data_IF_634613544451
#
_entry.id   IF_634613544451
#
_cell.length_a   1.000
_cell.length_b   1.000
_cell.length_c   1.000
_cell.angle_alpha   90.00
_cell.angle_beta   90.00
_cell.angle_gamma   90.00
#
_symmetry.space_group_name_H-M   'P 1'
#
loop_
_entity.id
_entity.type
_entity.pdbx_description
1 polymer ?
#
# COMPACT_ATOMS: atom_id res chain seq x y z
N UNK A 1 -4.73 14.09 6.23
CA UNK A 1 -5.96 13.15 6.34
C UNK A 1 -6.16 13.29 4.91
N UNK A 2 -6.64 14.16 4.01
CA UNK A 2 -7.25 13.98 3.04
C UNK A 2 -6.22 13.26 2.03
N UNK A 3 -5.10 13.55 1.57
CA UNK A 3 -4.21 12.45 0.58
C UNK A 3 -4.18 11.11 0.93
N UNK A 4 -4.38 10.80 2.44
CA UNK A 4 -4.15 9.51 3.09
C UNK A 4 -5.54 9.07 2.52
N UNK A 5 -6.10 9.25 2.86
CA UNK A 5 -7.78 8.85 2.49
C UNK A 5 -7.86 8.93 1.07
N UNK A 6 -7.73 9.34 0.12
CA UNK A 6 -7.80 9.39 -1.11
C UNK A 6 -7.03 8.05 -1.49
N UNK A 7 -5.64 7.82 -1.15
CA UNK A 7 -4.64 6.92 -1.76
C UNK A 7 -5.17 5.57 -0.85
N UNK A 8 -5.26 5.22 0.38
CA UNK A 8 -5.56 4.12 1.01
C UNK A 8 -6.81 3.85 1.82
N UNK A 9 -7.87 5.07 1.23
CA UNK A 9 -9.45 4.36 1.87
C UNK A 9 -9.41 4.41 3.28
N UNK A 10 -10.17 3.40 3.78
CA UNK A 10 -11.19 3.72 4.98
C UNK A 10 -10.10 3.04 5.61
N UNK A 11 -9.24 1.56 5.13
CA UNK A 11 -7.94 0.77 6.19
C UNK A 11 -7.25 1.99 6.48
N UNK A 12 -6.54 2.58 5.18
CA UNK A 12 -5.48 3.58 5.71
C UNK A 12 -5.82 4.30 6.79
N UNK A 13 -7.18 5.23 6.81
CA UNK A 13 -7.80 6.18 8.05
C UNK A 13 -7.62 5.30 9.56
N UNK A 14 -7.93 3.74 9.19
CA UNK A 14 -8.90 3.28 10.13
C UNK A 14 -6.99 2.89 11.13
N UNK A 15 -5.98 2.83 10.12
CA UNK A 15 -4.61 2.35 11.27
C UNK A 15 -3.98 3.56 11.47
N UNK A 16 -4.07 5.39 11.00
CA UNK A 16 -4.18 6.00 11.80
C UNK A 16 -4.84 6.35 13.31
N UNK A 17 -5.77 6.25 12.56
CA UNK A 17 -6.81 6.73 14.11
C UNK A 17 -6.30 5.32 14.92
N UNK A 18 -5.82 4.25 14.87
CA UNK A 18 -5.67 3.66 16.18
C UNK A 18 -4.14 4.23 16.15
N UNK A 19 -3.52 4.46 15.38
CA UNK A 19 -2.50 4.77 16.31
C UNK A 19 -2.16 6.00 16.89
N UNK A 20 -3.14 6.87 16.75
CA UNK A 20 -3.82 8.21 17.72
C UNK A 20 -3.42 7.61 19.41
N UNK A 21 -4.24 6.56 19.27
CA UNK A 21 -4.34 5.84 20.37
C UNK A 21 -3.21 5.84 21.10
N UNK A 22 -2.02 5.65 20.69
CA UNK A 22 -0.60 5.32 21.06
C UNK A 22 0.57 6.07 20.66
N UNK A 23 0.71 6.48 19.82
CA UNK A 23 1.54 7.64 19.40
C UNK A 23 0.93 8.58 18.38
N UNK A 24 0.26 9.85 18.90
CA UNK A 24 -0.70 11.01 18.02
C UNK A 24 0.45 11.42 17.27
N UNK A 25 1.83 12.34 17.93
CA UNK A 25 2.72 12.84 17.03
C UNK A 25 3.43 12.21 15.59
N UNK A 26 3.61 10.66 15.99
CA UNK A 26 4.07 9.42 15.00
C UNK A 26 2.80 9.42 13.54
N UNK A 27 1.46 9.14 14.47
CA UNK A 27 0.01 9.00 13.44
C UNK A 27 0.60 10.51 12.36
N UNK A 28 0.67 12.09 13.26
CA UNK A 28 0.75 13.42 12.51
C UNK A 28 1.77 13.09 11.64
N UNK A 29 2.92 12.84 11.27
CA UNK A 29 3.92 12.11 10.75
C UNK A 29 3.67 11.54 9.61
N UNK A 30 3.30 10.67 9.65
CA UNK A 30 2.79 9.92 8.43
C UNK A 30 1.72 10.61 7.42
N UNK A 31 0.41 11.70 8.31
CA UNK A 31 -0.19 11.74 7.63
C UNK A 31 0.58 13.31 6.97
N UNK A 32 1.06 13.69 7.34
CA UNK A 32 2.04 15.15 7.31
C UNK A 32 3.27 14.93 6.19
N UNK A 33 3.89 14.11 6.56
CA UNK A 33 5.07 13.58 5.63
C UNK A 33 4.89 12.72 4.61
N UNK A 34 4.04 11.92 4.77
CA UNK A 34 4.11 10.25 3.99
C UNK A 34 2.85 10.75 2.95
N UNK A 35 2.23 11.05 3.29
CA UNK A 35 1.14 11.41 2.44
C UNK A 35 0.71 13.08 1.78
N UNK A 36 1.02 13.93 2.48
CA UNK A 36 0.80 15.57 2.47
C UNK A 36 2.19 15.81 1.93
N UNK A 37 3.41 15.27 2.03
CA UNK A 37 4.38 16.32 1.56
C UNK A 37 5.28 15.45 -0.08
N UNK A 38 5.00 14.27 0.50
CA UNK A 38 5.57 13.06 -0.03
C UNK A 38 4.51 12.19 -1.35
N UNK A 39 3.72 11.59 -1.02
CA UNK A 39 2.86 11.40 -2.19
C UNK A 39 1.85 11.99 -2.81
N UNK A 40 1.44 13.01 -2.52
CA UNK A 40 0.99 14.08 -3.07
C UNK A 40 1.35 14.68 -4.10
N UNK A 41 2.38 14.68 -4.06
CA UNK A 41 3.51 15.19 -5.34
C UNK A 41 2.69 14.88 -6.79
N UNK A 42 3.10 16.13 -7.13
CA UNK A 42 2.84 15.68 -8.57
C UNK A 42 3.92 14.61 -10.27
N UNK A 43 4.85 14.69 -9.41
CA UNK A 43 5.76 13.88 -10.32
C UNK A 43 5.50 12.68 -10.25
N UNK A 44 4.66 12.52 -10.08
CA UNK A 44 4.15 10.58 -10.98
C UNK A 44 2.72 10.62 -10.08
N UNK A 45 2.07 9.94 -11.39
CA UNK A 45 0.05 9.58 -10.87
C UNK A 45 0.14 8.86 -9.75
N UNK A 46 -0.90 8.87 -8.83
CA UNK A 46 -1.19 7.59 -7.95
C UNK A 46 -1.33 6.30 -8.45
N UNK A 47 -1.67 6.30 -9.86
CA UNK A 47 -1.55 5.01 -10.16
C UNK A 47 -0.07 4.32 -9.95
N UNK A 48 0.48 4.83 -10.68
CA UNK A 48 2.19 5.06 -10.77
C UNK A 48 2.89 4.22 -9.39
N UNK A 49 2.52 5.99 -8.46
CA UNK A 49 2.86 5.75 -6.53
C UNK A 49 2.11 4.52 -6.32
N UNK A 50 1.46 3.85 -6.24
CA UNK A 50 0.85 2.49 -5.85
C UNK A 50 1.24 1.39 -5.89
N UNK A 51 1.67 1.30 -7.42
CA UNK A 51 2.33 0.12 -8.37
C UNK A 51 3.94 -0.20 -7.45
N UNK A 52 4.32 1.26 -6.63
CA UNK A 52 6.04 1.28 -6.80
C UNK A 52 6.15 0.92 -4.73
N UNK A 53 4.47 1.50 -4.36
CA UNK A 53 3.96 0.74 -3.23
C UNK A 53 4.26 -0.52 -3.16
N UNK A 54 3.12 -1.11 -3.35
CA UNK A 54 3.06 -2.81 -3.56
C UNK A 54 4.32 -3.17 -3.53
N UNK A 55 5.49 -2.74 -4.63
CA UNK A 55 6.77 -3.40 -5.24
C UNK A 55 7.55 -3.37 -4.23
N UNK A 56 7.58 -2.26 -2.95
CA UNK A 56 8.35 -2.44 -1.88
C UNK A 56 8.24 -2.76 -0.60
N UNK A 57 7.00 -2.96 -0.41
CA UNK A 57 6.30 -3.64 0.79
C UNK A 57 6.37 -5.08 0.13
N UNK A 58 6.31 -5.35 -0.64
CA UNK A 58 6.27 -7.28 -1.08
C UNK A 58 7.78 -7.52 -0.55
N UNK A 59 8.87 -6.65 -1.38
CA UNK A 59 10.28 -6.65 -1.32
C UNK A 59 10.72 -6.72 0.06
N UNK A 60 10.39 -5.81 0.78
CA UNK A 60 10.76 -5.64 2.38
C UNK A 60 10.38 -7.28 3.33
N UNK A 61 9.21 -7.76 2.82
CA UNK A 61 8.97 -9.11 2.99
C UNK A 61 8.26 -9.68 4.10
N UNK A 62 8.12 -8.17 5.35
CA UNK A 62 7.73 -8.81 6.68
C UNK A 62 6.86 -7.59 6.59
N UNK A 63 6.16 -6.64 5.41
CA UNK A 63 5.01 -5.75 5.61
C UNK A 63 3.57 -6.07 5.54
N UNK A 64 3.38 -7.26 5.78
CA UNK A 64 1.82 -8.32 5.21
C UNK A 64 1.33 -7.07 5.79
N UNK A 65 0.32 -6.18 6.82
CA UNK A 65 -0.31 -6.00 7.12
C UNK A 65 -0.39 -4.58 6.31
N UNK A 66 0.34 -3.78 5.90
CA UNK A 66 0.64 -2.54 5.61
C UNK A 66 0.53 -2.82 3.76
N UNK A 67 1.04 -3.89 3.15
CA UNK A 67 0.25 -4.17 1.50
C UNK A 67 -0.65 -4.58 1.50
N UNK A 68 -1.46 -5.28 2.62
CA UNK A 68 -2.88 -5.49 2.54
C UNK A 68 -3.62 -4.15 2.42
N UNK A 69 -3.36 -3.13 2.97
CA UNK A 69 -3.98 -1.87 2.94
C UNK A 69 -3.58 -1.18 2.04
N UNK A 70 -2.36 -1.31 1.35
CA UNK A 70 -1.87 -0.56 0.15
C UNK A 70 -2.34 -1.03 -1.22
N UNK A 71 -2.28 -2.25 -1.01
CA UNK A 71 -2.82 -3.32 -2.61
C UNK A 71 -4.84 -3.06 -2.08
N UNK A 72 -5.04 -2.31 -1.48
CA UNK A 72 -6.70 -2.13 -1.50
C UNK A 72 -6.63 -0.41 -2.08
N UNK A 73 -6.00 -0.14 -1.59
CA UNK A 73 -5.49 1.67 -2.27
C UNK A 73 -5.15 1.29 -3.45
N UNK A 74 -4.09 0.81 -4.05
CA UNK A 74 -3.94 1.04 -5.27
C UNK A 74 -5.19 0.36 -5.96
N UNK A 75 -6.29 -0.83 -6.22
CA UNK A 75 -7.59 -0.91 -6.70
C UNK A 75 -8.51 0.16 -6.95
N UNK A 76 -8.30 1.32 -5.70
CA UNK A 76 -8.99 2.26 -5.26
C UNK A 76 -8.66 3.31 -6.23
N UNK A 77 -7.46 3.19 -6.48
CA UNK A 77 -6.70 4.53 -7.60
C UNK A 77 -6.55 3.78 -9.15
N UNK A 78 -7.21 2.87 -9.46
CA UNK A 78 -7.45 2.21 -10.55
C UNK A 78 -6.72 1.79 -11.10
N UNK A 79 -5.67 0.82 -10.13
CA UNK A 79 -4.89 -0.16 -10.94
C UNK A 79 -5.72 -1.56 -11.61
N UNK A 80 -5.14 -2.43 -11.91
CA UNK A 80 -6.05 -3.36 -12.31
C UNK A 80 -5.15 -4.67 -11.76
N UNK A 81 -6.02 -5.88 -11.10
CA UNK A 81 -5.71 -6.60 -10.27
C UNK A 81 -4.60 -7.23 -10.84
N UNK A 82 -4.55 -7.37 -12.69
CA UNK A 82 -3.23 -7.76 -13.06
C UNK A 82 -2.12 -7.32 -13.21
N UNK A 83 -2.31 -6.10 -12.99
CA UNK A 83 -0.91 -4.71 -12.61
C UNK A 83 -0.36 -5.36 -11.00
N UNK A 84 -1.31 -5.89 -10.24
CA UNK A 84 -0.64 -5.60 -8.97
C UNK A 84 -0.17 -7.15 -9.02
N UNK A 85 -0.61 -8.34 -9.59
CA UNK A 85 -0.16 -9.45 -9.26
C UNK A 85 1.10 -9.28 -10.28
N UNK A 86 1.36 -8.46 -11.58
CA UNK A 86 2.59 -9.01 -12.83
C UNK A 86 3.21 -7.80 -11.70
N UNK A 87 3.11 -6.89 -11.01
CA UNK A 87 4.20 -6.31 -10.11
C UNK A 87 4.90 -7.25 -8.71
N UNK A 88 3.78 -8.04 -8.40
CA UNK A 88 4.65 -8.87 -7.26
C UNK A 88 5.31 -10.25 -7.86
N UNK A 89 5.05 -10.36 -8.66
CA UNK A 89 5.90 -11.47 -9.80
C UNK A 89 7.31 -10.80 -10.21
N UNK A 90 7.45 -9.96 -10.27
CA UNK A 90 8.78 -9.06 -10.41
C UNK A 90 9.80 -9.21 -9.76
N UNK A 91 8.96 -8.45 -8.33
CA UNK A 91 9.63 -8.52 -7.14
C UNK A 91 10.50 -10.25 -6.72
N UNK A 92 10.00 -11.08 -7.38
CA UNK A 92 10.38 -12.38 -7.03
C UNK A 92 12.04 -12.75 -7.24
N UNK A 93 12.40 -11.80 -8.76
CA UNK A 93 13.68 -11.52 -9.28
C UNK A 93 14.33 -11.08 -8.40
N UNK A 94 14.44 -9.91 -7.57
CA UNK A 94 14.90 -9.65 -7.00
C UNK A 94 15.46 -9.42 -4.81
N UNK A 95 13.70 -9.96 -4.96
CA UNK A 95 13.66 -10.49 -3.29
C UNK A 95 13.14 -11.60 -2.82
N UNK A 96 13.17 -12.67 -3.82
CA UNK A 96 13.51 -14.10 -4.07
C UNK A 96 11.39 -14.41 -3.55
N UNK A 97 11.29 -15.95 -4.00
CA UNK A 97 9.98 -16.42 -3.88
C UNK A 97 9.23 -16.20 -2.65
N UNK A 98 10.18 -16.35 -1.70
CA UNK A 98 9.29 -16.25 -0.29
C UNK A 98 8.90 -14.93 -0.35
N UNK A 99 9.55 -13.77 0.10
CA UNK A 99 9.05 -12.87 -0.15
C UNK A 99 7.30 -12.34 -1.49
N UNK A 100 7.47 -13.15 -2.50
CA UNK A 100 6.61 -13.08 -3.56
C UNK A 100 5.34 -14.02 -3.02
N UNK A 101 5.65 -15.08 -2.85
CA UNK A 101 4.31 -15.93 -2.04
C UNK A 101 3.91 -15.41 -0.84
N UNK A 102 4.42 -14.63 -0.11
CA UNK A 102 3.55 -13.99 1.29
C UNK A 102 2.72 -12.76 0.23
N UNK A 103 3.53 -11.96 -0.63
CA UNK A 103 2.36 -10.89 -1.15
C UNK A 103 1.56 -11.52 -2.05
N UNK A 104 1.67 -12.11 -2.52
CA UNK A 104 0.61 -12.97 -3.56
C UNK A 104 -0.97 -13.75 -2.84
N UNK A 105 -0.46 -14.17 -1.63
CA UNK A 105 -1.65 -14.45 -0.76
C UNK A 105 -2.06 -13.31 -0.38
N UNK A 106 -1.40 -12.15 0.41
CA UNK A 106 -2.15 -10.77 0.89
C UNK A 106 -3.34 -10.49 -0.30
N UNK A 107 -2.31 -10.52 -1.50
CA UNK A 107 -3.08 -10.00 -3.09
C UNK A 107 -4.68 -10.42 -3.12
N UNK A 108 -4.47 -12.21 -2.84
CA UNK A 108 -5.75 -12.97 -3.57
C UNK A 108 -6.94 -12.61 -2.36
N UNK A 109 -6.45 -12.51 -1.06
CA UNK A 109 -7.59 -12.46 -0.22
C UNK A 109 -7.71 -10.77 -0.38
N UNK A 110 -7.40 -9.78 -0.85
CA UNK A 110 -8.00 -8.61 -0.70
C UNK A 110 -8.51 -8.39 -2.53
N UNK A 111 -8.02 -9.14 -3.30
CA UNK A 111 -9.15 -8.86 -4.47
C UNK A 111 -9.97 -9.75 -4.46
N UNK A 112 -10.12 -10.85 -4.16
CA UNK A 112 -11.57 -11.93 -3.91
C UNK A 112 -12.28 -11.14 -2.84
N UNK A 113 -11.90 -10.54 -1.84
CA UNK A 113 -12.49 -10.02 -1.10
C UNK A 113 -13.08 -9.04 -1.40
N UNK A 114 -12.66 -8.10 -2.02
CA UNK A 114 -13.94 -7.22 -2.35
C UNK A 114 -14.57 -7.13 -3.37
N UNK A 115 -14.95 -8.50 -4.36
CA UNK A 115 -15.97 -8.75 -5.27
C UNK A 115 -17.28 -8.66 -4.56
#
# INVERSE_FOLDING_TARGET
>A
MRALAEITGEAGVAVIENLRGIAPDFADWIVDFSYGDVMARPGLDLHTRQLATVAALTALGNAQPQLRVHIAGALKVGCRPQEIIEVILQMAVFAGFPAAINALTVAREVIDGRG
#
